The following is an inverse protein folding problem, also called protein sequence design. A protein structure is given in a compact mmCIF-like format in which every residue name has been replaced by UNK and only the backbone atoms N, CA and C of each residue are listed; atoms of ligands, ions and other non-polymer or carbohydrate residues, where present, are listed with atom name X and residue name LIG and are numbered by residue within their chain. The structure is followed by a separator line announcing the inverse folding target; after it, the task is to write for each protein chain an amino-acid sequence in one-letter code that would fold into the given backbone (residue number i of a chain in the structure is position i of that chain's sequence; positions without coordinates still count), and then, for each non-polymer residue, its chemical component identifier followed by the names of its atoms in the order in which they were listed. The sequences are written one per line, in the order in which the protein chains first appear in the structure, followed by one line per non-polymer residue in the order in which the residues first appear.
data_IF_984654597687
#
_entry.id   IF_984654597687
#
_cell.length_a   1.000
_cell.length_b   1.000
_cell.length_c   1.000
_cell.angle_alpha   90.00
_cell.angle_beta   90.00
_cell.angle_gamma   90.00
#
_symmetry.space_group_name_H-M   'P 1'
#
loop_
_entity.id
_entity.type
_entity.pdbx_description
1 polymer ?
#
# COMPACT_ATOMS: atom_id res chain seq x y z
N UNK A 1 0.86 3.29 -3.04
CA UNK A 1 0.74 2.73 -1.66
C UNK A 1 1.79 1.96 -1.13
N UNK A 2 2.04 1.34 -0.36
CA UNK A 2 3.00 0.36 0.39
C UNK A 2 2.27 -0.61 1.40
N UNK A 3 2.35 -1.91 1.30
CA UNK A 3 1.81 -3.13 2.19
C UNK A 3 3.04 -3.69 3.16
N UNK A 4 2.55 -4.18 4.60
CA UNK A 4 3.91 -4.77 4.72
C UNK A 4 3.02 -5.63 5.84
N UNK A 5 3.81 -7.01 5.29
CA UNK A 5 3.10 -8.24 6.06
C UNK A 5 3.71 -8.44 7.22
N UNK A 6 3.63 -9.80 8.22
CA UNK A 6 4.62 -10.77 9.41
C UNK A 6 5.43 -11.20 7.98
N UNK A 7 4.78 -11.44 6.78
CA UNK A 7 6.15 -12.04 6.32
C UNK A 7 7.17 -11.25 5.14
N UNK A 8 7.44 -10.06 5.51
CA UNK A 8 8.08 -9.39 4.76
C UNK A 8 9.33 -8.84 5.87
N UNK A 9 9.84 -10.29 6.19
CA UNK A 9 11.15 -9.90 7.13
C UNK A 9 12.33 -8.94 6.52
N UNK A 10 12.25 -8.80 5.01
CA UNK A 10 13.43 -8.27 5.10
C UNK A 10 13.26 -6.36 4.23
N UNK A 11 14.11 -5.63 4.43
CA UNK A 11 13.69 -4.14 4.65
C UNK A 11 13.58 -3.80 3.17
N UNK A 12 13.56 -4.77 2.15
CA UNK A 12 12.97 -4.30 1.00
C UNK A 12 11.78 -4.62 0.66
N UNK A 13 11.40 -5.53 1.23
CA UNK A 13 10.15 -6.42 1.07
C UNK A 13 8.97 -5.25 1.58
N UNK A 14 8.02 -5.47 0.43
CA UNK A 14 6.81 -4.75 0.78
C UNK A 14 5.53 -5.24 -0.37
N UNK A 15 4.24 -4.73 -0.30
CA UNK A 15 3.41 -4.83 -1.86
C UNK A 15 3.31 -3.51 -1.87
N UNK A 16 3.00 -3.58 -2.94
CA UNK A 16 2.92 -1.96 -3.62
C UNK A 16 1.65 -1.88 -4.34
N UNK A 17 0.88 -0.55 -4.92
CA UNK A 17 -0.16 -0.77 -5.10
C UNK A 17 -0.18 0.99 -6.18
N UNK A 18 -0.45 1.47 -6.80
CA UNK A 18 -0.50 2.53 -7.59
C UNK A 18 -1.96 2.94 -7.63
N UNK A 19 -2.85 3.79 -6.93
CA UNK A 19 -3.49 4.63 -7.30
C UNK A 19 -3.77 6.33 -7.76
N UNK A 20 -4.98 6.95 -8.13
CA UNK A 20 -5.10 8.00 -8.31
C UNK A 20 -5.78 8.59 -7.07
N UNK A 21 -5.18 9.93 -7.35
CA UNK A 21 -5.46 11.06 -6.00
C UNK A 21 -5.98 12.30 -6.88
N UNK A 22 -6.80 13.01 -5.87
CA UNK A 22 -7.06 14.51 -6.34
C UNK A 22 -7.44 15.06 -5.34
N UNK A 23 -7.75 16.32 -5.49
CA UNK A 23 -7.80 17.60 -4.69
C UNK A 23 -8.84 17.35 -3.57
N UNK A 24 -10.25 16.39 -4.16
CA UNK A 24 -11.22 15.97 -2.82
C UNK A 24 -11.10 15.11 -2.21
N UNK A 25 -11.97 14.96 -1.29
CA UNK A 25 -11.97 14.01 0.23
C UNK A 25 -12.43 12.99 -0.86
N UNK A 26 -11.61 11.75 -0.58
CA UNK A 26 -12.99 10.42 -1.21
C UNK A 26 -12.35 8.80 -0.30
N UNK A 27 -12.94 8.31 -0.49
CA UNK A 27 -12.74 6.99 0.09
C UNK A 27 -12.04 6.02 -1.15
N UNK A 28 -11.38 5.41 -0.74
CA UNK A 28 -10.73 4.25 -1.70
C UNK A 28 -10.17 2.91 -1.31
N UNK A 29 -11.43 2.24 -2.17
CA UNK A 29 -11.25 0.37 -1.88
C UNK A 29 -10.28 -0.19 -3.05
N UNK A 30 -9.42 -0.89 -1.97
CA UNK A 30 -8.00 -1.17 -2.85
C UNK A 30 -8.42 -2.73 -2.41
N UNK A 31 -8.16 -4.01 -3.67
CA UNK A 31 -8.37 -5.32 -3.01
C UNK A 31 -7.20 -5.52 -2.75
N UNK A 32 -7.22 -6.36 -1.67
CA UNK A 32 -5.22 -6.70 -1.64
C UNK A 32 -5.02 -7.60 -2.51
N UNK A 33 -5.43 -8.39 -3.88
CA UNK A 33 -4.86 -8.86 -4.95
C UNK A 33 -4.25 -7.83 -5.69
N UNK A 34 -4.99 -6.27 -5.89
CA UNK A 34 -4.05 -5.42 -6.78
C UNK A 34 -3.22 -5.48 -6.05
N UNK A 35 -2.56 -6.07 -4.78
CA UNK A 35 -0.84 -5.49 -3.98
C UNK A 35 0.31 -6.23 -5.21
N UNK A 36 0.94 -5.82 -5.74
CA UNK A 36 2.43 -6.57 -6.03
C UNK A 36 3.32 -6.37 -5.33
N UNK A 37 3.65 -7.73 -5.05
CA UNK A 37 4.91 -7.93 -4.03
C UNK A 37 6.44 -7.13 -5.05
N UNK A 38 7.33 -6.76 -3.86
CA UNK A 38 8.14 -6.32 -3.85
C UNK A 38 9.41 -7.08 -4.77
N UNK A 39 8.98 -8.55 -4.79
CA UNK A 39 10.07 -9.81 -5.01
C UNK A 39 9.37 -11.26 -4.84
N UNK A 40 10.12 -11.77 -5.40
CA UNK A 40 9.51 -12.90 -5.43
C UNK A 40 9.38 -14.14 -4.64
N UNK A 41 10.07 -14.09 -3.61
CA UNK A 41 9.81 -14.68 -2.19
C UNK A 41 8.68 -14.18 -1.34
N UNK A 42 7.93 -12.99 -1.82
CA UNK A 42 6.75 -12.64 -1.31
C UNK A 42 5.54 -13.99 -1.77
N UNK A 43 4.39 -13.63 -0.97
CA UNK A 43 3.30 -14.43 -1.65
C UNK A 43 2.96 -13.28 -2.59
N UNK A 44 1.88 -14.19 -3.66
CA UNK A 44 1.05 -13.58 -4.39
C UNK A 44 0.16 -12.24 -4.45
N UNK A 45 -0.40 -12.84 -3.21
CA UNK A 45 -1.89 -11.84 -2.38
C UNK A 45 -1.21 -12.04 -1.11
N UNK A 46 -1.24 -10.79 -0.42
CA UNK A 46 -0.68 -10.37 1.03
C UNK A 46 -2.43 -11.52 1.91
N UNK A 47 -1.91 -12.00 2.63
CA UNK A 47 -2.93 -12.02 3.90
C UNK A 47 -3.52 -11.38 4.69
N UNK A 48 -4.67 -11.06 4.71
CA UNK A 48 -5.31 -9.82 5.48
C UNK A 48 -5.32 -10.05 7.01
N UNK A 49 -5.25 -11.31 7.58
CA UNK A 49 -4.89 -11.61 9.06
C UNK A 49 -3.80 -10.91 9.59
N UNK A 50 -2.21 -11.06 8.48
CA UNK A 50 -0.79 -10.70 8.89
C UNK A 50 -0.57 -9.37 8.26
N UNK A 51 -1.59 -7.74 7.97
CA UNK A 51 -1.30 -7.00 8.02
C UNK A 51 -0.33 -6.27 9.13
N UNK A 52 0.68 -5.74 8.66
CA UNK A 52 1.41 -5.01 9.93
C UNK A 52 1.57 -3.46 9.90
N UNK A 53 1.39 -3.00 8.53
CA UNK A 53 1.94 -1.48 8.27
C UNK A 53 0.96 -1.49 6.72
N UNK A 54 0.33 -0.23 6.72
CA UNK A 54 0.11 0.30 5.73
C UNK A 54 0.69 1.83 5.47
N UNK A 55 1.18 2.17 4.84
CA UNK A 55 1.60 3.28 4.17
C UNK A 55 1.36 3.87 2.62
N UNK A 56 0.52 5.19 2.94
CA UNK A 56 0.76 6.01 1.62
C UNK A 56 1.76 6.63 1.09
N UNK A 57 2.43 6.75 -0.28
CA UNK A 57 3.96 7.11 -0.27
C UNK A 57 3.61 7.46 -1.66
N UNK A 58 3.89 8.73 -1.56
CA UNK A 58 3.84 9.76 -3.35
C UNK A 58 5.79 9.58 -3.62
N UNK A 59 5.89 8.67 -4.92
CA UNK A 59 6.81 8.56 -5.36
C UNK A 59 6.92 9.06 -7.14
N UNK A 60 8.00 9.22 -7.97
CA UNK A 60 8.41 9.87 -8.98
C UNK A 60 9.23 11.32 -8.91
N UNK A 61 9.52 11.70 -10.40
CA UNK A 61 10.13 13.03 -10.57
C UNK A 61 9.06 13.88 -10.71
N UNK A 62 9.10 15.08 -9.69
CA UNK A 62 8.33 16.42 -9.83
C UNK A 62 6.92 16.54 -9.76
N UNK A 63 6.37 16.27 -8.24
CA UNK A 63 5.16 16.62 -7.93
C UNK A 63 4.61 17.35 -6.92
N UNK A 64 4.15 18.48 -6.23
CA UNK A 64 3.29 18.68 -5.07
C UNK A 64 2.38 17.68 -4.78
N UNK A 65 2.56 17.22 -2.95
CA UNK A 65 1.87 16.14 -2.33
C UNK A 65 1.28 16.94 -1.18
N UNK A 66 -0.11 17.44 -1.02
CA UNK A 66 -0.69 16.83 0.30
C UNK A 66 -1.59 16.17 0.38
N UNK A 67 -1.40 15.22 1.70
CA UNK A 67 -1.92 14.31 2.08
C UNK A 67 -2.34 14.03 3.63
N UNK A 68 -3.47 13.59 3.30
CA UNK A 68 -4.55 13.71 4.42
C UNK A 68 -5.16 12.30 4.62
N UNK A 69 -4.99 11.92 5.93
CA UNK A 69 -5.43 10.30 5.62
C UNK A 69 -6.34 10.88 7.04
N UNK A 70 -8.07 10.23 7.43
CA UNK A 70 -8.50 10.31 8.35
C UNK A 70 -8.93 8.97 9.19
N UNK A 71 -8.49 7.82 8.13
CA UNK A 71 -9.01 6.69 8.45
C UNK A 71 -8.36 5.54 7.56
N UNK A 72 -8.22 4.22 7.98
CA UNK A 72 -7.28 3.01 7.36
C UNK A 72 -8.22 1.92 8.09
N UNK A 73 -8.86 1.05 7.17
CA UNK A 73 -9.63 0.10 7.42
C UNK A 73 -8.97 -1.06 6.75
N UNK A 74 -8.83 -2.59 6.69
CA UNK A 74 -8.66 -3.34 6.37
C UNK A 74 -9.61 -4.78 6.83
N UNK A 75 -9.78 -5.31 5.79
CA UNK A 75 -11.16 -6.34 6.16
C UNK A 75 -10.77 -7.69 5.42
#
# INVERSE_FOLDING_TARGET
MHLRTRGTVLPWQYYQVRFETGDDWREVRILLSAFAPSGALLRATPDTASVTSLAAVTCGRDHQADLSFRWIWCY
#
